data_IF_348383799271
#
_entry.id   IF_348383799271
#
_cell.length_a   1.000
_cell.length_b   1.000
_cell.length_c   1.000
_cell.angle_alpha   90.00
_cell.angle_beta   90.00
_cell.angle_gamma   90.00
#
_symmetry.space_group_name_H-M   'P 1'
#
loop_
_entity.id
_entity.type
_entity.pdbx_description
1 polymer ?
#
# COMPACT_ATOMS: atom_id res chain seq x y z
N UNK A 1 20.08 14.33 -5.98
CA UNK A 1 20.04 14.43 -4.45
C UNK A 1 18.80 14.88 -3.12
N UNK A 2 18.47 15.59 -3.92
CA UNK A 2 17.23 16.57 -3.57
C UNK A 2 16.09 16.02 -3.72
N UNK A 3 16.04 15.68 -5.76
CA UNK A 3 14.57 14.79 -5.88
C UNK A 3 14.27 13.32 -5.05
N UNK A 4 15.84 13.10 -4.85
CA UNK A 4 15.22 11.71 -4.66
C UNK A 4 14.87 11.65 -2.81
N UNK A 5 15.46 12.52 -2.13
CA UNK A 5 14.99 12.96 -0.73
C UNK A 5 13.57 13.23 -0.41
N UNK A 6 12.95 13.99 -2.06
CA UNK A 6 11.34 13.91 -2.01
C UNK A 6 10.42 12.97 -2.12
N UNK A 7 11.67 12.05 -2.96
CA UNK A 7 10.97 10.32 -3.54
C UNK A 7 10.31 9.61 -2.29
N UNK A 8 11.36 10.00 -0.78
CA UNK A 8 10.93 8.99 -0.21
C UNK A 8 10.55 9.41 1.27
N UNK A 9 10.41 11.18 1.02
CA UNK A 9 9.87 11.76 1.97
C UNK A 9 8.57 10.94 3.18
N UNK A 10 7.45 10.67 1.98
CA UNK A 10 6.19 10.14 2.68
C UNK A 10 6.19 8.78 2.92
N UNK A 11 7.34 8.07 2.97
CA UNK A 11 7.34 6.49 3.44
C UNK A 11 7.13 6.13 4.25
N UNK A 12 6.76 6.50 5.27
CA UNK A 12 6.13 6.26 6.90
C UNK A 12 4.76 6.30 7.04
N UNK A 13 4.30 7.45 6.10
CA UNK A 13 2.88 7.87 5.78
C UNK A 13 2.55 6.65 4.96
N UNK A 14 3.08 6.21 3.89
CA UNK A 14 2.52 5.50 3.39
C UNK A 14 2.51 3.79 3.77
N UNK A 15 3.76 4.15 4.35
CA UNK A 15 3.55 2.46 5.45
C UNK A 15 2.64 2.34 5.97
N UNK A 16 2.21 3.96 6.54
CA UNK A 16 0.89 3.47 7.78
C UNK A 16 -0.35 3.43 7.09
N UNK A 17 -0.42 3.52 5.95
CA UNK A 17 -1.74 3.79 5.38
C UNK A 17 -2.24 2.23 4.90
N UNK A 18 -3.89 2.14 5.14
CA UNK A 18 -4.51 1.02 4.87
C UNK A 18 -3.63 0.28 3.68
N UNK A 19 -3.44 0.86 2.60
CA UNK A 19 -3.20 0.59 0.79
C UNK A 19 -1.77 0.02 1.54
N UNK A 20 -1.21 0.21 1.77
CA UNK A 20 0.15 -0.60 1.97
C UNK A 20 -0.20 -1.44 3.16
N UNK A 21 -0.83 -1.22 3.99
CA UNK A 21 -0.83 -2.62 5.05
C UNK A 21 -1.83 -3.76 4.62
N UNK A 22 -2.37 -3.90 3.93
CA UNK A 22 -3.59 -4.48 3.24
C UNK A 22 -3.19 -4.98 1.83
N UNK A 23 -1.85 -4.58 1.30
CA UNK A 23 -1.47 -4.51 0.47
C UNK A 23 -0.90 -6.37 0.02
N UNK A 24 -0.46 -6.94 -1.22
CA UNK A 24 -0.17 -8.21 -1.35
C UNK A 24 1.60 -7.96 -0.62
N UNK A 25 1.94 -9.25 -0.16
CA UNK A 25 3.27 -9.64 0.72
C UNK A 25 4.04 -8.90 -0.37
N UNK A 26 3.87 -9.18 -1.60
CA UNK A 26 5.39 -9.19 -2.88
C UNK A 26 5.18 -7.85 -3.42
N UNK A 27 4.14 -6.89 -3.02
CA UNK A 27 3.95 -5.62 -3.09
C UNK A 27 4.40 -4.51 -2.69
N UNK A 28 4.32 -5.13 -1.39
CA UNK A 28 4.93 -4.28 0.27
C UNK A 28 6.36 -4.75 0.21
N UNK A 29 6.72 -5.87 -0.04
CA UNK A 29 8.14 -6.14 -0.26
C UNK A 29 9.04 -4.72 -1.83
N UNK A 30 8.16 -5.12 -2.45
CA UNK A 30 8.66 -4.45 -3.89
C UNK A 30 9.03 -3.03 -3.02
N UNK A 31 8.01 -2.58 -2.38
CA UNK A 31 8.06 -0.96 -2.33
C UNK A 31 9.31 -0.89 -0.87
N UNK A 32 8.99 -1.63 -0.13
CA UNK A 32 10.07 -1.43 0.74
C UNK A 32 11.88 -1.38 0.43
N UNK A 33 12.09 -2.33 -0.88
CA UNK A 33 13.17 -2.86 -1.30
C UNK A 33 13.72 -1.62 -2.40
N UNK A 34 12.46 -0.73 -2.81
CA UNK A 34 12.74 0.17 -3.51
C UNK A 34 13.00 1.44 -2.41
N UNK A 35 12.67 1.44 -0.89
CA UNK A 35 12.92 2.39 -0.47
C UNK A 35 14.51 2.43 0.41
N UNK A 36 14.60 1.04 0.45
CA UNK A 36 16.01 0.85 1.14
C UNK A 36 17.23 0.73 -0.07
N UNK A 37 16.60 1.12 -0.94
CA UNK A 37 17.36 1.36 -2.73
C UNK A 37 17.93 2.31 -2.45
N UNK A 38 17.03 3.26 -2.22
CA UNK A 38 17.05 5.00 -2.46
C UNK A 38 17.79 5.25 -1.35
N UNK A 39 17.54 4.75 -0.11
CA UNK A 39 18.02 5.53 1.11
C UNK A 39 19.45 5.31 1.17
N UNK A 40 20.18 3.83 0.69
CA UNK A 40 21.55 3.42 0.01
C UNK A 40 22.10 4.70 -0.61
N UNK A 41 21.65 5.28 -1.65
CA UNK A 41 22.13 6.56 -2.28
C UNK A 41 22.06 7.81 -1.17
N UNK A 42 21.21 8.04 -0.33
CA UNK A 42 21.33 9.04 0.30
C UNK A 42 22.62 9.17 1.46
N UNK A 43 23.16 7.84 1.87
CA UNK A 43 24.12 7.87 2.42
C UNK A 43 25.51 7.96 2.22
N UNK A 44 26.39 9.55 2.28
CA UNK A 44 27.24 10.06 1.87
C UNK A 44 28.46 9.35 2.32
N UNK A 45 29.17 8.24 2.95
CA UNK A 45 30.46 7.38 2.68
C UNK A 45 30.11 6.98 1.72
N UNK A 46 28.99 6.83 0.47
CA UNK A 46 28.86 6.37 -0.91
C UNK A 46 28.82 7.06 -1.58
N UNK A 47 28.39 8.49 -1.43
CA UNK A 47 27.68 9.42 -1.91
C UNK A 47 29.15 10.62 -2.60
N UNK A 48 29.91 10.27 -3.16
CA UNK A 48 30.95 10.80 -4.14
C UNK A 48 30.75 9.50 -5.78
N UNK A 49 29.84 10.32 -6.17
CA UNK A 49 30.33 10.17 -7.72
C UNK A 49 28.99 8.63 -8.22
N UNK A 50 27.63 8.77 -7.73
CA UNK A 50 26.24 7.72 -8.28
C UNK A 50 25.84 8.31 -9.38
N UNK A 51 26.16 7.81 -10.32
CA UNK A 51 24.86 7.88 -11.51
C UNK A 51 23.74 8.77 -11.75
N UNK A 52 23.72 10.10 -12.11
CA UNK A 52 22.61 10.59 -12.06
C UNK A 52 20.94 9.58 -13.06
N UNK A 53 22.19 8.88 -13.22
CA UNK A 53 20.76 7.98 -14.41
C UNK A 53 20.38 6.54 -12.92
N UNK A 54 21.25 5.79 -12.21
CA UNK A 54 20.95 5.27 -10.64
C UNK A 54 19.86 5.85 -9.78
N UNK A 55 20.35 7.18 -9.54
CA UNK A 55 19.29 8.13 -8.92
C UNK A 55 17.94 8.53 -8.97
N UNK A 56 17.83 8.39 -10.54
CA UNK A 56 16.45 8.72 -11.65
C UNK A 56 16.14 7.44 -11.65
N UNK A 57 16.28 5.64 -11.70
CA UNK A 57 15.84 4.73 -11.57
C UNK A 57 15.33 4.93 -9.98
N UNK A 58 15.81 4.73 -9.02
CA UNK A 58 15.56 4.75 -7.48
C UNK A 58 14.40 5.52 -7.59
N UNK A 59 14.28 7.06 -8.12
CA UNK A 59 12.73 7.54 -7.72
C UNK A 59 12.00 6.61 -8.53
N UNK A 60 12.09 6.60 -9.60
CA UNK A 60 11.09 5.92 -10.38
C UNK A 60 10.77 4.48 -9.70
N UNK A 61 11.60 3.74 -9.10
CA UNK A 61 11.37 2.23 -8.84
C UNK A 61 10.06 2.72 -7.14
N UNK A 62 11.19 3.38 -6.23
CA UNK A 62 9.91 3.92 -5.55
C UNK A 62 8.32 4.59 -6.02
N UNK A 63 8.32 5.29 -6.47
CA UNK A 63 7.22 6.16 -7.23
C UNK A 63 6.40 4.79 -8.00
N UNK A 64 7.10 3.86 -8.70
CA UNK A 64 6.18 2.56 -9.40
C UNK A 64 5.48 1.78 -8.09
N UNK A 65 6.85 1.50 -7.42
CA UNK A 65 6.51 0.44 -6.14
C UNK A 65 4.85 1.21 -5.29
N UNK A 66 5.16 2.12 -4.65
CA UNK A 66 4.12 3.16 -4.39
C UNK A 66 2.95 2.76 -4.91
N UNK A 67 2.79 3.27 -6.73
CA UNK A 67 1.35 2.78 -7.26
C UNK A 67 0.78 1.54 -7.23
N UNK A 68 1.84 0.53 -6.93
CA UNK A 68 1.37 -0.48 -7.08
C UNK A 68 0.83 -1.26 -6.12
N UNK A 69 0.96 -0.57 -4.98
CA UNK A 69 0.32 -0.51 -3.90
C UNK A 69 -1.25 -1.06 -4.34
N UNK A 70 -1.75 -1.95 -3.25
CA UNK A 70 -2.98 -2.49 -3.80
C UNK A 70 -3.81 -2.58 -2.72
N UNK A 71 -3.37 -2.54 -1.34
CA UNK A 71 -4.31 -3.04 -0.41
C UNK A 71 -5.71 -2.21 -0.42
N UNK A 72 -6.07 -0.93 -0.78
CA UNK A 72 -7.26 -0.63 -1.03
C UNK A 72 -8.57 -1.36 -2.01
N UNK A 73 -7.82 -1.86 -2.98
CA UNK A 73 -8.48 -2.81 -3.65
C UNK A 73 -8.48 -4.36 -3.45
N UNK A 74 -7.67 -4.42 -2.24
CA UNK A 74 -7.95 -6.07 -1.86
C UNK A 74 -9.07 -6.15 -0.82
N UNK A 75 -9.50 -4.67 0.24
CA UNK A 75 -10.05 -4.41 1.53
C UNK A 75 -11.31 -4.77 0.22
N UNK A 76 -11.60 -3.55 -0.28
CA UNK A 76 -12.80 -3.13 -1.46
C UNK A 76 -13.36 -5.08 -2.02
N UNK A 77 -12.06 -5.88 -2.62
CA UNK A 77 -12.73 -6.99 -2.84
C UNK A 77 -13.05 -8.32 -1.63
N UNK A 78 -12.35 -7.90 -0.06
CA UNK A 78 -12.86 -8.65 0.97
C UNK A 78 -14.41 -8.25 1.07
N UNK A 79 -14.42 -6.64 1.28
CA UNK A 79 -15.97 -6.69 1.42
C UNK A 79 -16.86 -7.15 0.02
N UNK A 80 -16.82 -6.90 -0.56
CA UNK A 80 -17.45 -7.78 -1.85
C UNK A 80 -17.84 -9.32 -1.39
N UNK A 81 -16.78 -10.12 -1.49
CA UNK A 81 -16.46 -11.36 -0.60
C UNK A 81 -17.35 -11.50 -0.18
N UNK A 82 -17.42 -11.10 1.47
CA UNK A 82 -18.21 -10.88 2.05
C UNK A 82 -19.66 -10.83 2.65
N UNK A 83 -19.60 -9.81 1.35
CA UNK A 83 -21.51 -9.33 1.46
C UNK A 83 -21.79 -10.24 0.61
N UNK A 84 -21.57 -11.11 -0.64
CA UNK A 84 -21.75 -12.13 -0.96
C UNK A 84 -21.72 -13.67 -0.27
N UNK A 85 -20.81 -13.44 0.53
CA UNK A 85 -21.01 -15.07 1.70
C UNK A 85 -22.28 -14.57 2.84
N UNK A 86 -23.02 -13.57 3.03
CA UNK A 86 -23.93 -12.64 4.15
C UNK A 86 -24.82 -13.81 2.82
N UNK A 87 -24.93 -13.06 1.86
CA UNK A 87 -26.04 -13.27 1.35
C UNK A 87 -26.58 -14.82 1.13
N UNK A 88 -25.53 -16.10 0.88
CA UNK A 88 -25.84 -17.13 1.09
C UNK A 88 -26.42 -17.73 1.81
N UNK A 89 -26.30 -17.51 3.18
CA UNK A 89 -26.38 -17.69 4.69
C UNK A 89 -28.10 -17.78 4.63
N UNK A 90 -28.15 -18.85 4.67
CA UNK A 90 -29.76 -19.41 4.64
C UNK A 90 -30.57 -19.76 5.94
N UNK A 91 -29.53 -19.65 6.85
CA UNK A 91 -30.14 -19.35 8.13
C UNK A 91 -30.50 -18.37 8.72
N UNK A 92 -30.42 -17.06 8.34
CA UNK A 92 -29.90 -15.73 8.85
C UNK A 92 -31.25 -15.18 7.86
N UNK A 93 -31.98 -14.19 8.44
CA UNK A 93 -32.98 -13.19 7.91
C UNK A 93 -32.99 -12.24 7.74
N UNK A 94 -33.58 -11.89 6.94
CA UNK A 94 -33.11 -10.28 6.23
C UNK A 94 -32.72 -9.51 7.13
N UNK A 95 -33.28 -9.04 8.22
CA UNK A 95 -32.41 -8.34 8.94
C UNK A 95 -31.10 -8.45 9.45
N UNK A 96 -30.77 -9.81 10.02
CA UNK A 96 -29.92 -10.06 10.38
C UNK A 96 -28.63 -10.26 9.19
N UNK A 97 -28.95 -10.35 7.96
CA UNK A 97 -28.03 -9.74 6.88
C UNK A 97 -27.60 -8.50 6.40
N UNK A 98 -28.45 -8.09 6.69
CA UNK A 98 -28.39 -6.02 6.58
C UNK A 98 -27.24 -5.77 7.58
N UNK A 99 -27.55 -6.17 9.04
CA UNK A 99 -27.03 -5.90 10.04
C UNK A 99 -25.23 -6.53 9.58
N UNK A 100 -25.03 -7.36 8.86
CA UNK A 100 -23.66 -8.05 8.94
C UNK A 100 -23.34 -6.82 7.45
N UNK A 101 -23.71 -7.05 6.44
CA UNK A 101 -23.43 -6.16 5.58
C UNK A 101 -23.38 -4.80 6.11
N UNK A 102 -24.06 -4.31 6.95
CA UNK A 102 -23.12 -3.25 7.50
C UNK A 102 -22.30 -2.35 8.23
N UNK A 103 -22.25 -3.94 8.87
CA UNK A 103 -21.07 -3.85 9.78
C UNK A 103 -19.25 -4.37 8.69
N UNK A 104 -19.98 -4.59 7.39
CA UNK A 104 -18.75 -5.57 6.33
C UNK A 104 -18.40 -3.67 5.63
N UNK A 105 -19.50 -2.84 5.31
CA UNK A 105 -19.13 -2.07 4.67
C UNK A 105 -18.80 -0.46 5.62
N UNK A 106 -19.02 -0.70 6.95
CA UNK A 106 -18.28 -0.11 7.73
C UNK A 106 -17.10 -0.35 8.44
N UNK A 107 -16.04 -1.32 7.89
CA UNK A 107 -15.04 -1.63 8.07
C UNK A 107 -14.12 -0.29 7.33
N UNK A 108 -13.59 0.08 7.64
CA UNK A 108 -12.72 1.53 7.28
C UNK A 108 -11.16 1.54 6.12
N UNK A 109 -10.92 2.02 5.28
CA UNK A 109 -9.95 2.50 4.76
C UNK A 109 -9.44 3.97 6.00
N UNK A 110 -8.30 3.57 6.36
CA UNK A 110 -7.83 4.25 7.37
C UNK A 110 -7.20 5.51 6.05
N UNK A 111 -8.07 6.33 5.63
CA UNK A 111 -7.26 7.62 5.25
C UNK A 111 -6.57 8.62 5.71
N UNK A 112 -5.49 9.35 5.84
CA UNK A 112 -4.67 10.02 6.14
C UNK A 112 -4.72 10.78 5.46
#
# INVERSE_FOLDING_TARGET
>A
MQRLQSAIANKDQTKASENYIDADPTKKTAFDNAITQAESYLNKDHGANKDKQAVEQAIQSVTSTENALNGDANLQRAKTEAIQAIDNLTHLNTPQKTALKQQVNAAHVYQV
#
